data_IF_637376653804
#
_entry.id   IF_637376653804
#
_cell.length_a   1.000
_cell.length_b   1.000
_cell.length_c   1.000
_cell.angle_alpha   90.00
_cell.angle_beta   90.00
_cell.angle_gamma   90.00
#
_symmetry.space_group_name_H-M   'P 1'
#
loop_
_entity.id
_entity.type
_entity.pdbx_description
1 polymer ?
#
# COMPACT_ATOMS: atom_id res chain seq x y z
N UNK A 1 0.77 -17.40 -11.87
CA UNK A 1 0.29 -16.64 -10.44
C UNK A 1 -1.70 -16.75 -10.64
N UNK A 2 -2.21 -17.64 -9.72
CA UNK A 2 -4.21 -17.12 -9.61
C UNK A 2 -4.78 -16.05 -9.59
N UNK A 3 -4.79 -15.00 -10.39
CA UNK A 3 -5.71 -13.89 -10.09
C UNK A 3 -6.62 -13.75 -8.71
N UNK A 4 -7.21 -15.23 -8.89
CA UNK A 4 -7.97 -14.78 -7.67
C UNK A 4 -7.97 -14.87 -6.62
N UNK A 5 -6.58 -15.53 -6.60
CA UNK A 5 -6.08 -15.66 -5.09
C UNK A 5 -5.28 -14.75 -5.03
N UNK A 6 -4.46 -13.91 -6.07
CA UNK A 6 -3.99 -12.32 -5.80
C UNK A 6 -5.10 -11.53 -5.32
N UNK A 7 -5.92 -11.45 -5.87
CA UNK A 7 -7.05 -10.36 -5.61
C UNK A 7 -7.27 -10.59 -4.05
N UNK A 8 -7.78 -12.36 -3.65
CA UNK A 8 -7.96 -12.23 -2.11
C UNK A 8 -6.88 -11.64 -1.31
N UNK A 9 -6.12 -11.81 -1.65
CA UNK A 9 -4.48 -11.55 -0.84
C UNK A 9 -4.75 -9.71 -0.86
N UNK A 10 -4.89 -9.21 -2.18
CA UNK A 10 -4.90 -7.96 -1.99
C UNK A 10 -6.41 -7.34 -1.20
N UNK A 11 -6.99 -7.83 -0.84
CA UNK A 11 -8.30 -7.70 -0.14
C UNK A 11 -8.07 -7.70 1.15
N UNK A 12 -7.58 -8.89 1.41
CA UNK A 12 -7.28 -9.15 3.04
C UNK A 12 -6.13 -8.13 3.60
N UNK A 13 -5.25 -7.41 2.57
CA UNK A 13 -4.20 -6.90 2.98
C UNK A 13 -4.89 -5.41 3.51
N UNK A 14 -5.78 -5.37 2.20
CA UNK A 14 -6.55 -3.58 2.40
C UNK A 14 -7.13 -3.50 3.37
N UNK A 15 -7.79 -4.46 3.85
CA UNK A 15 -8.32 -4.45 5.10
C UNK A 15 -7.46 -4.62 6.56
N UNK A 16 -6.45 -5.23 6.27
CA UNK A 16 -5.42 -5.01 8.01
C UNK A 16 -4.41 -3.64 7.61
N UNK A 17 -4.09 -3.34 6.91
CA UNK A 17 -3.44 -2.36 6.76
C UNK A 17 -4.31 -1.10 7.37
N UNK A 18 -5.70 -0.78 6.58
CA UNK A 18 -6.58 0.34 6.66
C UNK A 18 -6.37 0.29 8.33
N UNK A 19 -6.96 -0.98 9.64
CA UNK A 19 -7.02 -1.15 10.70
C UNK A 19 -5.62 -0.72 11.00
N UNK A 20 -4.66 -1.16 10.96
CA UNK A 20 -3.19 -0.98 11.31
C UNK A 20 -3.11 0.65 11.32
N UNK A 21 -3.37 1.59 9.81
CA UNK A 21 -3.17 2.72 9.91
C UNK A 21 -3.65 3.47 10.38
N UNK A 22 -5.11 2.86 10.61
CA UNK A 22 -6.48 4.05 11.46
C UNK A 22 -5.55 3.97 12.85
N UNK A 23 -5.35 2.81 13.40
CA UNK A 23 -4.70 3.04 15.06
C UNK A 23 -3.79 3.73 15.17
N UNK A 24 -2.44 3.93 13.86
CA UNK A 24 -1.60 4.80 14.32
C UNK A 24 -2.01 6.11 14.21
N UNK A 25 -2.58 5.89 13.06
CA UNK A 25 -3.21 7.92 12.95
C UNK A 25 -3.81 8.22 14.53
N UNK A 26 -4.63 7.49 14.88
CA UNK A 26 -5.49 7.61 16.21
C UNK A 26 -4.45 8.01 17.21
N UNK A 27 -3.15 7.61 16.91
CA UNK A 27 -1.99 7.26 18.37
C UNK A 27 -1.53 8.57 17.76
N UNK A 28 -1.23 8.26 16.87
CA UNK A 28 0.04 9.56 16.76
C UNK A 28 -0.25 10.91 16.30
N UNK A 29 -1.11 11.08 14.93
CA UNK A 29 -1.77 12.00 14.52
C UNK A 29 -2.87 12.28 14.52
N UNK A 30 -3.88 12.84 15.36
CA UNK A 30 -4.98 13.04 15.61
C UNK A 30 -6.01 13.88 15.02
N UNK A 31 -6.56 14.12 14.12
CA UNK A 31 -6.94 15.09 13.44
C UNK A 31 -6.94 14.62 11.79
N UNK A 32 -5.88 13.61 11.56
CA UNK A 32 -5.81 13.16 9.76
C UNK A 32 -6.56 11.89 10.13
N UNK A 33 -7.06 11.86 9.28
CA UNK A 33 -7.61 10.57 8.80
C UNK A 33 -6.45 9.85 7.60
N UNK A 34 -6.45 8.18 7.83
CA UNK A 34 -5.25 7.72 7.06
C UNK A 34 -6.54 6.64 6.55
N UNK A 35 -6.53 6.68 5.23
CA UNK A 35 -7.28 5.34 4.76
C UNK A 35 -6.48 4.78 3.20
N UNK A 36 -6.72 3.61 3.48
CA UNK A 36 -5.89 3.11 2.08
C UNK A 36 -6.90 2.72 1.38
N UNK A 37 -6.45 3.45 0.21
CA UNK A 37 -7.37 3.78 -0.95
C UNK A 37 -7.75 1.75 -1.86
N UNK A 38 -6.62 2.17 -2.12
CA UNK A 38 -5.96 0.62 -3.25
C UNK A 38 -4.92 0.01 -2.51
N UNK A 39 -5.00 -1.60 -2.56
CA UNK A 39 -3.17 -2.33 -2.77
C UNK A 39 -2.88 -3.49 -3.89
N UNK A 40 -2.28 -3.46 -4.02
CA UNK A 40 -1.90 -4.03 -5.53
C UNK A 40 -0.70 -4.70 -5.14
N UNK A 41 -0.51 -6.08 -5.37
CA UNK A 41 0.41 -6.89 -4.96
C UNK A 41 1.37 -7.73 -6.03
N UNK A 42 2.26 -7.74 -6.15
CA UNK A 42 2.80 -7.86 -7.60
C UNK A 42 2.76 -10.01 -7.72
N UNK A 43 2.61 -10.59 -8.34
CA UNK A 43 2.08 -12.28 -9.27
C UNK A 43 3.13 -12.67 -8.00
N UNK A 44 4.51 -12.57 -7.93
CA UNK A 44 4.78 -13.08 -7.15
C UNK A 44 5.10 -13.37 -5.75
N UNK A 45 4.15 -11.81 -5.42
CA UNK A 45 3.59 -12.06 -3.66
C UNK A 45 4.92 -11.36 -3.32
N UNK A 46 6.16 -10.66 -3.57
CA UNK A 46 6.83 -10.06 -3.40
C UNK A 46 6.59 -8.41 -2.70
N UNK A 47 6.23 -7.67 -3.10
CA UNK A 47 5.70 -5.97 -3.25
C UNK A 47 4.53 -6.13 -3.23
N UNK A 48 3.77 -5.58 -1.93
CA UNK A 48 2.57 -4.64 -2.14
C UNK A 48 2.54 -3.52 -2.02
N UNK A 49 1.72 -2.53 -2.89
CA UNK A 49 2.28 -1.24 -2.85
C UNK A 49 0.57 -0.76 -2.83
N UNK A 50 0.83 -0.01 -1.85
CA UNK A 50 -0.62 0.53 -0.42
C UNK A 50 -0.40 2.47 -1.23
N UNK A 51 -1.93 2.13 -1.44
CA UNK A 51 -2.27 3.89 -2.06
C UNK A 51 -3.09 4.54 -0.35
N UNK A 52 -2.83 5.27 0.01
CA UNK A 52 -2.60 6.00 1.23
C UNK A 52 -3.62 7.59 0.87
N UNK A 53 -4.70 7.66 1.32
CA UNK A 53 -5.23 9.05 0.94
C UNK A 53 -5.24 9.72 2.85
N UNK A 54 -4.95 10.79 3.11
CA UNK A 54 -4.16 11.44 3.99
C UNK A 54 -5.05 12.83 4.36
N UNK A 55 -6.28 13.06 5.04
CA UNK A 55 -6.83 14.06 4.82
C UNK A 55 -7.41 14.56 6.59
N UNK A 56 -7.11 15.58 7.00
CA UNK A 56 -6.39 16.77 6.15
C UNK A 56 -5.23 16.63 7.03
N UNK A 57 -4.05 16.94 6.44
CA UNK A 57 -2.51 17.20 6.45
C UNK A 57 -2.06 17.98 5.75
N UNK A 58 -1.29 18.85 6.66
CA UNK A 58 -0.28 19.84 5.53
C UNK A 58 0.95 19.98 4.80
N UNK A 59 1.31 18.71 5.64
CA UNK A 59 2.54 18.61 4.51
C UNK A 59 2.23 16.92 3.90
N UNK A 60 1.81 16.35 2.79
CA UNK A 60 1.43 14.86 2.72
C UNK A 60 3.29 14.43 2.64
N UNK A 61 3.85 14.90 2.09
CA UNK A 61 5.31 14.22 1.77
C UNK A 61 6.29 14.10 3.37
N UNK A 62 5.78 14.69 4.06
CA UNK A 62 6.48 14.54 5.46
C UNK A 62 5.79 13.59 6.18
N UNK A 63 4.42 13.24 6.01
CA UNK A 63 3.53 12.50 6.52
C UNK A 63 3.94 11.05 5.74
N UNK A 64 3.90 11.12 4.96
CA UNK A 64 4.25 9.94 3.72
C UNK A 64 5.79 9.21 4.19
N UNK A 65 6.70 9.97 4.20
CA UNK A 65 8.42 9.97 4.53
C UNK A 65 8.04 9.26 6.07
N UNK A 66 7.03 9.64 6.84
CA UNK A 66 7.20 8.96 8.17
C UNK A 66 6.59 7.56 7.96
N UNK A 67 5.27 7.65 7.12
CA UNK A 67 4.80 6.00 7.41
C UNK A 67 6.19 4.79 6.92
N UNK A 68 6.88 5.68 5.75
CA UNK A 68 8.05 5.03 5.15
C UNK A 68 8.78 4.38 6.14
N UNK A 69 9.50 5.19 6.88
CA UNK A 69 10.10 5.14 7.95
C UNK A 69 10.17 3.97 8.71
N UNK A 70 8.28 3.89 9.38
CA UNK A 70 7.22 2.49 10.03
C UNK A 70 6.98 1.60 9.22
N UNK A 71 7.73 1.20 8.18
CA UNK A 71 7.38 0.11 7.34
C UNK A 71 7.73 -1.26 8.29
N UNK A 72 8.64 -0.86 8.60
CA UNK A 72 9.55 -2.39 9.56
C UNK A 72 8.31 -2.80 10.38
N UNK A 73 7.78 -1.87 11.22
CA UNK A 73 6.77 -1.77 12.41
C UNK A 73 5.53 -2.41 11.68
N UNK A 74 4.77 -1.66 10.25
CA UNK A 74 3.62 -1.60 9.92
C UNK A 74 3.96 -3.55 9.40
N UNK A 75 5.05 -3.91 8.66
CA UNK A 75 5.55 -5.02 7.77
C UNK A 75 4.70 -5.82 8.93
N UNK A 76 5.67 -5.87 10.34
CA UNK A 76 5.35 -6.91 11.37
C UNK A 76 4.20 -7.20 11.90
N UNK A 77 3.39 -5.97 11.50
CA UNK A 77 1.82 -5.89 12.27
C UNK A 77 1.14 -6.87 11.49
N UNK A 78 1.39 -6.23 10.26
CA UNK A 78 0.30 -6.96 8.91
C UNK A 78 0.65 -8.77 8.93
N UNK A 79 2.19 -8.90 8.99
CA UNK A 79 2.90 -9.94 9.14
C UNK A 79 2.34 -10.89 10.30
N UNK A 80 1.87 -10.77 11.27
CA UNK A 80 1.34 -10.88 12.48
C UNK A 80 -0.47 -11.64 11.91
N UNK A 81 -0.72 -10.82 11.15
CA UNK A 81 -2.45 -10.90 10.48
C UNK A 81 -2.41 -11.82 9.71
N UNK A 82 -1.53 -11.93 8.76
CA UNK A 82 -1.35 -12.65 7.69
C UNK A 82 -0.59 -13.98 7.41
N UNK A 83 0.26 -14.24 8.41
CA UNK A 83 0.81 -15.30 8.38
C UNK A 83 0.49 -17.36 7.75
N UNK A 84 -0.64 -17.01 7.91
CA UNK A 84 -1.37 -17.97 7.95
C UNK A 84 -1.45 -17.93 6.39
N UNK A 85 -2.07 -17.04 5.77
CA UNK A 85 -2.50 -17.04 4.07
C UNK A 85 -1.04 -16.95 3.23
N UNK A 86 0.18 -16.58 3.53
CA UNK A 86 1.34 -16.33 3.32
C UNK A 86 2.32 -17.05 3.70
N UNK A 87 3.18 -17.31 2.50
CA UNK A 87 4.35 -17.77 3.62
C UNK A 87 5.48 -16.52 3.80
N UNK A 88 5.38 -15.63 3.22
CA UNK A 88 6.22 -14.58 3.08
C UNK A 88 5.28 -13.51 3.29
N UNK A 89 5.54 -12.21 3.85
CA UNK A 89 5.13 -10.99 4.23
C UNK A 89 5.38 -10.11 3.02
N UNK A 90 5.15 -9.32 1.94
CA UNK A 90 5.53 -8.46 1.05
C UNK A 90 6.56 -6.92 2.11
N UNK A 91 7.20 -6.92 0.78
CA UNK A 91 7.54 -5.75 1.09
C UNK A 91 6.93 -4.76 0.72
N UNK A 92 6.37 -4.02 1.57
CA UNK A 92 5.62 -2.52 1.78
C UNK A 92 5.93 -1.44 1.13
N UNK A 93 5.30 -0.31 0.48
CA UNK A 93 5.73 0.48 -0.43
C UNK A 93 4.85 1.79 -0.64
N UNK A 94 4.52 2.75 0.02
CA UNK A 94 3.25 3.12 0.38
C UNK A 94 3.43 4.45 -0.86
N UNK A 95 2.04 5.00 -1.30
CA UNK A 95 1.95 5.96 -2.16
C UNK A 95 0.87 7.05 -1.69
N UNK A 96 1.03 8.07 -1.86
CA UNK A 96 0.18 9.14 -2.17
C UNK A 96 -0.83 8.82 -2.79
N UNK A 97 -2.46 8.83 -2.85
CA UNK A 97 -3.70 9.08 -3.32
C UNK A 97 -3.29 9.26 -4.60
N UNK A 98 -3.15 10.69 -4.42
CA UNK A 98 -2.80 11.49 -5.45
C UNK A 98 -1.97 11.28 -6.73
N UNK A 99 -0.98 10.91 -6.57
CA UNK A 99 0.25 10.31 -7.26
C UNK A 99 -0.51 8.67 -8.62
N UNK A 100 -1.67 8.56 -7.79
CA UNK A 100 -2.09 6.94 -8.47
C UNK A 100 -1.97 7.12 -9.79
N UNK A 101 -2.56 7.55 -10.72
CA UNK A 101 -2.91 7.53 -11.70
C UNK A 101 -1.26 7.52 -12.40
N UNK A 102 -0.17 8.47 -12.23
CA UNK A 102 0.65 8.67 -12.68
C UNK A 102 1.65 6.94 -12.69
N UNK A 103 1.68 6.56 -11.25
CA UNK A 103 2.12 5.12 -11.09
C UNK A 103 1.47 4.05 -11.53
N UNK A 104 0.22 4.62 -12.03
CA UNK A 104 -0.46 3.14 -12.85
C UNK A 104 0.12 3.63 -14.49
N UNK A 105 -0.12 4.50 -14.65
CA UNK A 105 0.61 4.62 -16.33
C UNK A 105 1.76 4.47 -16.27
N UNK A 106 2.95 4.07 -15.44
CA UNK A 106 4.22 4.28 -15.23
C UNK A 106 4.14 2.62 -15.55
N UNK A 107 3.87 1.57 -14.36
CA UNK A 107 3.32 0.20 -14.82
C UNK A 107 3.08 -0.47 -15.64
N UNK A 108 1.75 0.49 -16.67
CA UNK A 108 1.37 0.13 -17.57
C UNK A 108 2.47 0.14 -18.97
N UNK A 109 3.13 1.33 -18.78
CA UNK A 109 4.60 1.00 -19.81
C UNK A 109 5.35 0.31 -19.80
N UNK A 110 5.79 0.14 -18.34
CA UNK A 110 7.17 -0.86 -18.00
C UNK A 110 6.56 -2.75 -18.46
N UNK A 111 5.00 -2.62 -18.51
CA UNK A 111 4.91 -4.24 -18.72
C UNK A 111 4.73 -4.49 -20.50
N UNK A 112 5.18 -3.36 -20.85
CA UNK A 112 4.86 -3.02 -22.62
C UNK A 112 3.69 -3.08 -22.79
N UNK A 113 2.68 -2.89 -22.06
CA UNK A 113 1.17 -2.17 -22.73
C UNK A 113 0.85 -1.14 -22.91
N UNK A 114 0.56 -0.72 -23.96
CA UNK A 114 0.36 0.45 -24.28
C UNK A 114 1.62 1.14 -24.58
N UNK A 115 1.74 1.62 -24.79
CA UNK A 115 2.78 2.44 -25.19
C UNK A 115 2.82 3.01 -24.40
N UNK A 116 3.70 3.35 -23.99
CA UNK A 116 3.84 3.75 -23.46
C UNK A 116 4.14 4.50 -23.34
N UNK A 117 4.21 5.54 -23.11
CA UNK A 117 4.78 7.00 -23.45
C UNK A 117 5.29 7.47 -23.02
N UNK A 118 5.65 7.09 -21.63
CA UNK A 118 6.56 7.26 -20.87
C UNK A 118 7.45 6.87 -21.04
N UNK A 119 7.16 6.30 -21.97
CA UNK A 119 8.55 6.07 -22.39
C UNK A 119 9.21 6.85 -22.92
#
# INVERSE_FOLDING_TARGET
MDSVRLKKIESVITEDMSEILRRWANENIKGTLLSVTRVSVTPDLSIARIRVSMFPVEDKKALLARLRELIPQFRGELGGKIRHQVRKVPELEFFDDDSLDYIETIDRELRGEGENPIR
#
